data_IF_639248785580
#
_entry.id   IF_639248785580
#
_cell.length_a   1.000
_cell.length_b   1.000
_cell.length_c   1.000
_cell.angle_alpha   90.00
_cell.angle_beta   90.00
_cell.angle_gamma   90.00
#
_symmetry.space_group_name_H-M   'P 1'
#
loop_
_entity.id
_entity.type
_entity.pdbx_description
1 polymer ?
#
# COMPACT_ATOMS: atom_id res chain seq x y z
N UNK A 1 -26.63 4.25 19.55
CA UNK A 1 -25.43 3.66 18.75
C UNK A 1 -25.37 2.72 17.79
N UNK A 2 -25.81 1.43 18.42
CA UNK A 2 -26.35 0.11 17.72
C UNK A 2 -27.25 0.11 16.64
N UNK A 3 -28.50 0.98 16.81
CA UNK A 3 -29.52 1.07 15.97
C UNK A 3 -29.03 1.85 14.63
N UNK A 4 -27.98 2.86 15.00
CA UNK A 4 -27.70 3.56 13.71
C UNK A 4 -26.85 2.69 12.77
N UNK A 5 -25.83 1.56 13.71
CA UNK A 5 -24.87 1.07 12.86
C UNK A 5 -25.74 -0.02 12.22
N UNK A 6 -26.24 -0.75 12.66
CA UNK A 6 -27.41 -1.61 12.12
C UNK A 6 -28.38 -1.36 10.74
N UNK A 7 -28.75 0.03 11.10
CA UNK A 7 -29.41 0.70 9.97
C UNK A 7 -28.29 0.87 8.84
N UNK A 8 -26.94 1.85 8.75
CA UNK A 8 -25.89 1.76 8.25
C UNK A 8 -26.40 0.75 7.18
N UNK A 9 -26.05 -0.72 8.09
CA UNK A 9 -25.37 -2.04 7.65
C UNK A 9 -26.39 -2.50 6.80
N UNK A 10 -27.89 -1.91 6.85
CA UNK A 10 -29.14 -2.84 6.14
C UNK A 10 -29.22 -1.97 4.93
N UNK A 11 -28.84 -0.48 5.12
CA UNK A 11 -28.55 0.24 3.95
C UNK A 11 -27.62 0.03 3.22
N UNK A 12 -26.45 -0.38 3.15
CA UNK A 12 -25.30 -0.79 1.99
C UNK A 12 -25.21 -2.31 2.27
N UNK A 13 -25.90 -3.23 2.45
CA UNK A 13 -26.35 -5.04 2.23
C UNK A 13 -26.00 -5.28 0.98
N UNK A 14 -26.69 -4.56 -0.04
CA UNK A 14 -26.16 -5.03 -1.92
C UNK A 14 -24.43 -4.73 -1.97
N UNK A 15 -24.02 -3.54 -1.68
CA UNK A 15 -22.64 -3.32 -1.22
C UNK A 15 -21.82 -4.38 -0.64
N UNK A 16 -21.92 -4.70 0.57
CA UNK A 16 -21.35 -5.62 1.74
C UNK A 16 -21.30 -7.06 0.79
N UNK A 17 -22.47 -7.38 0.19
CA UNK A 17 -22.78 -8.70 -0.72
C UNK A 17 -21.61 -9.10 -1.83
N UNK A 18 -21.05 -8.25 -2.65
CA UNK A 18 -20.49 -8.25 -4.16
C UNK A 18 -19.18 -8.82 -4.07
N UNK A 19 -18.96 -9.65 -2.86
CA UNK A 19 -18.01 -10.72 -3.14
C UNK A 19 -18.78 -12.18 -3.15
N UNK A 20 -20.02 -11.97 -3.10
CA UNK A 20 -20.59 -13.61 -3.14
C UNK A 20 -20.98 -13.55 -4.81
N UNK A 21 -21.02 -12.21 -5.42
CA UNK A 21 -21.38 -12.07 -6.78
C UNK A 21 -19.91 -12.10 -7.53
N UNK A 22 -18.75 -11.79 -6.91
CA UNK A 22 -17.11 -11.04 -7.74
C UNK A 22 -16.48 -12.63 -6.62
N UNK A 23 -16.19 -13.54 -7.11
CA UNK A 23 -14.96 -14.02 -6.54
C UNK A 23 -13.33 -13.74 -6.05
N UNK A 24 -13.54 -12.22 -6.69
CA UNK A 24 -12.03 -11.82 -7.24
C UNK A 24 -12.15 -10.45 -6.11
N UNK A 25 -13.10 -10.06 -5.47
CA UNK A 25 -13.25 -9.29 -4.49
C UNK A 25 -13.14 -10.32 -2.90
N UNK A 26 -12.41 -9.82 -1.90
CA UNK A 26 -12.28 -10.61 -0.86
C UNK A 26 -13.36 -10.37 0.06
N UNK A 27 -13.95 -11.22 1.23
CA UNK A 27 -14.99 -10.69 1.90
C UNK A 27 -14.42 -9.95 3.40
N UNK A 28 -13.29 -10.05 3.37
CA UNK A 28 -12.80 -8.74 4.28
C UNK A 28 -11.81 -7.53 3.79
N UNK A 29 -11.62 -7.04 4.56
CA UNK A 29 -10.79 -5.44 4.24
C UNK A 29 -9.56 -5.58 4.82
N UNK A 30 -8.70 -7.12 5.09
CA UNK A 30 -7.53 -6.60 5.42
C UNK A 30 -6.49 -5.91 4.84
N UNK A 31 -6.46 -6.77 3.52
CA UNK A 31 -5.62 -6.04 3.01
C UNK A 31 -5.63 -4.29 2.81
N UNK A 32 -6.82 -3.82 2.88
CA UNK A 32 -6.46 -2.59 2.65
C UNK A 32 -6.59 -1.85 4.15
N UNK A 33 -7.16 -2.30 5.04
CA UNK A 33 -7.11 -1.95 6.76
C UNK A 33 -5.33 -1.55 7.25
N UNK A 34 -4.32 -2.98 6.51
CA UNK A 34 -3.02 -3.05 6.52
C UNK A 34 -2.15 -2.18 5.28
N UNK A 35 -2.70 -1.47 4.12
CA UNK A 35 -2.20 -0.63 3.40
C UNK A 35 -2.25 1.00 4.07
N UNK A 36 -3.37 1.21 5.04
CA UNK A 36 -3.76 2.22 5.69
C UNK A 36 -2.81 2.51 6.99
N UNK A 37 -2.33 1.58 7.30
CA UNK A 37 -1.84 1.78 8.49
C UNK A 37 -0.23 2.64 8.61
N UNK A 38 0.23 2.73 7.43
CA UNK A 38 1.20 3.47 7.53
C UNK A 38 0.79 5.03 7.57
N UNK A 39 -0.08 5.26 6.72
CA UNK A 39 -1.10 6.27 6.94
C UNK A 39 -1.73 6.97 8.51
N UNK A 40 -2.09 5.97 8.78
CA UNK A 40 -2.67 6.05 10.34
C UNK A 40 -1.43 6.08 11.25
N UNK A 41 0.25 5.69 11.65
CA UNK A 41 0.95 5.60 11.80
C UNK A 41 1.30 7.72 12.02
N UNK A 42 1.70 7.66 10.38
CA UNK A 42 2.16 8.82 9.93
C UNK A 42 1.54 10.52 10.06
N UNK A 43 0.19 10.29 9.99
CA UNK A 43 -0.59 11.18 10.92
C UNK A 43 -0.07 11.87 12.26
N UNK A 44 0.43 10.54 13.44
CA UNK A 44 0.73 11.23 14.80
C UNK A 44 2.04 11.90 14.29
N UNK A 45 3.17 11.52 13.33
CA UNK A 45 4.27 11.86 13.21
C UNK A 45 3.66 13.16 12.63
N UNK A 46 2.95 13.79 12.00
CA UNK A 46 3.34 14.99 11.21
C UNK A 46 1.97 16.41 11.76
N UNK A 47 1.67 15.95 12.95
CA UNK A 47 0.79 16.78 13.51
C UNK A 47 0.80 18.07 13.95
N UNK A 48 2.21 18.87 13.62
CA UNK A 48 2.79 19.92 14.04
C UNK A 48 3.03 20.68 12.29
N UNK A 49 2.92 20.07 11.02
CA UNK A 49 2.83 20.16 9.36
C UNK A 49 1.75 21.89 9.74
N UNK A 50 2.06 22.61 10.08
CA UNK A 50 0.89 23.73 9.96
C UNK A 50 0.86 24.44 8.35
N UNK A 51 0.89 23.42 7.66
CA UNK A 51 0.34 24.18 6.34
C UNK A 51 -0.57 23.14 5.49
N UNK A 52 -1.81 23.85 4.92
CA UNK A 52 -2.40 24.01 3.96
C UNK A 52 -2.22 22.66 3.08
N UNK A 53 -0.89 22.95 2.25
CA UNK A 53 -0.95 22.43 1.17
C UNK A 53 -0.20 20.73 1.79
N UNK A 54 0.44 20.57 2.77
CA UNK A 54 0.93 19.43 3.24
C UNK A 54 0.23 18.07 3.15
N UNK A 55 -0.98 18.05 3.19
CA UNK A 55 -2.06 17.47 3.43
C UNK A 55 -1.89 16.70 1.81
N UNK A 56 -2.45 17.46 0.77
CA UNK A 56 -2.57 17.06 -0.67
C UNK A 56 -1.14 16.41 -1.18
N UNK A 57 -0.20 17.38 -0.15
CA UNK A 57 1.50 16.97 -0.97
C UNK A 57 1.70 15.24 -0.13
N UNK A 58 1.22 15.21 0.75
CA UNK A 58 1.73 13.68 1.40
C UNK A 58 0.76 12.82 0.88
N UNK A 59 -0.44 13.07 0.53
CA UNK A 59 -1.56 11.74 -0.33
C UNK A 59 -0.88 11.79 -1.25
N UNK A 60 -0.41 12.41 -2.44
CA UNK A 60 0.63 12.11 -3.79
C UNK A 60 1.80 11.14 -2.86
N UNK A 61 2.56 11.35 -2.40
CA UNK A 61 3.40 10.61 -1.86
C UNK A 61 3.35 9.71 -1.49
N UNK A 62 2.46 9.53 -0.87
CA UNK A 62 1.83 7.97 -0.20
C UNK A 62 1.26 7.35 -1.34
N UNK A 63 0.56 7.81 -1.87
CA UNK A 63 0.02 7.42 -3.84
C UNK A 63 1.16 6.72 -4.06
N UNK A 64 2.28 7.38 -4.75
CA UNK A 64 3.44 7.24 -5.27
C UNK A 64 4.18 5.83 -5.06
N UNK A 65 4.50 6.28 -3.30
CA UNK A 65 5.02 4.92 -2.86
C UNK A 65 4.53 3.59 -2.87
N UNK A 66 3.39 3.95 -2.69
CA UNK A 66 2.33 2.94 -2.79
C UNK A 66 2.02 1.80 -3.98
N UNK A 67 2.06 2.53 -5.11
CA UNK A 67 1.81 2.36 -6.33
C UNK A 67 3.44 1.92 -7.09
N UNK A 68 4.60 2.27 -6.51
CA UNK A 68 5.83 1.35 -6.56
C UNK A 68 5.94 0.16 -5.70
N UNK A 69 5.56 0.12 -4.81
CA UNK A 69 5.17 -1.03 -3.93
C UNK A 69 4.19 -2.32 -4.51
N UNK A 70 3.47 -1.70 -5.21
CA UNK A 70 2.49 -2.66 -5.81
C UNK A 70 3.11 -3.44 -6.90
N UNK A 71 3.76 -2.53 -7.73
CA UNK A 71 5.19 -2.71 -8.81
C UNK A 71 6.45 -3.67 -7.97
N UNK A 72 6.19 -4.14 -7.00
CA UNK A 72 7.33 -4.72 -6.39
C UNK A 72 8.88 -3.79 -6.58
N UNK A 73 8.70 -2.79 -6.69
CA UNK A 73 9.89 -2.05 -6.72
C UNK A 73 10.74 -1.84 -5.13
N UNK A 74 12.30 -1.66 -5.79
CA UNK A 74 13.24 -1.21 -4.74
C UNK A 74 12.65 0.44 -4.45
N UNK A 75 11.80 0.86 -3.73
CA UNK A 75 11.08 2.51 -3.37
C UNK A 75 12.71 3.25 -3.32
N UNK A 76 13.46 3.15 -2.38
CA UNK A 76 14.42 3.81 -2.43
C UNK A 76 15.08 4.33 -3.49
N UNK A 77 15.57 3.18 -4.96
CA UNK A 77 16.06 3.31 -6.04
C UNK A 77 15.36 4.36 -6.58
N UNK A 78 14.12 3.99 -6.57
CA UNK A 78 12.91 4.97 -7.53
C UNK A 78 12.76 5.84 -7.13
N UNK A 79 12.33 6.05 -5.71
CA UNK A 79 12.28 7.65 -5.31
C UNK A 79 13.69 8.72 -5.59
N UNK A 80 14.82 7.97 -5.75
CA UNK A 80 16.37 8.61 -5.76
C UNK A 80 16.01 9.03 -7.19
N UNK A 81 15.89 8.29 -8.42
CA UNK A 81 15.96 8.30 -9.53
C UNK A 81 15.17 9.76 -10.02
N UNK A 82 13.32 9.59 -9.11
CA UNK A 82 12.30 10.38 -9.41
C UNK A 82 12.68 11.34 -9.06
N UNK A 83 13.40 11.82 -7.93
CA UNK A 83 14.02 13.11 -7.67
C UNK A 83 14.73 13.74 -7.89
N UNK A 84 15.37 12.95 -8.71
CA UNK A 84 16.96 13.54 -9.39
C UNK A 84 16.34 14.03 -10.76
N UNK A 85 15.79 13.06 -11.44
CA UNK A 85 14.86 13.20 -12.74
C UNK A 85 14.07 14.32 -12.61
N UNK A 86 13.37 14.66 -12.15
CA UNK A 86 12.11 15.14 -12.28
C UNK A 86 12.25 16.75 -12.39
N UNK A 87 13.48 17.42 -12.19
CA UNK A 87 13.67 18.99 -12.15
C UNK A 87 14.14 19.41 -13.66
N UNK A 88 15.10 18.20 -13.98
CA UNK A 88 15.92 18.23 -15.33
C UNK A 88 14.67 18.36 -16.44
N UNK A 89 13.83 17.07 -16.16
CA UNK A 89 12.95 16.67 -17.75
C UNK A 89 11.60 18.20 -17.39
N UNK A 90 11.67 18.48 -16.30
CA UNK A 90 10.20 19.73 -16.12
C UNK A 90 11.27 20.81 -16.80
N UNK A 91 12.39 21.08 -16.86
CA UNK A 91 13.37 22.29 -17.01
C UNK A 91 13.54 22.00 -18.85
N UNK A 92 13.58 20.45 -19.35
CA UNK A 92 13.99 20.61 -20.81
C UNK A 92 12.27 20.57 -21.49
N UNK A 93 10.90 20.48 -20.52
CA UNK A 93 9.56 20.53 -21.08
C UNK A 93 9.74 19.10 -21.09
N UNK A 94 10.76 17.78 -20.65
CA UNK A 94 10.26 16.98 -21.04
C UNK A 94 8.83 15.75 -20.46
N UNK A 95 8.08 14.99 -21.23
CA UNK A 95 7.68 14.29 -20.60
C UNK A 95 7.86 13.41 -19.43
N UNK A 96 6.95 12.97 -18.47
CA UNK A 96 7.35 12.69 -17.26
C UNK A 96 7.10 10.85 -16.97
N UNK A 97 6.32 10.65 -18.11
CA UNK A 97 5.71 9.19 -18.00
C UNK A 97 6.71 8.22 -17.83
N UNK A 98 8.01 8.48 -18.36
CA UNK A 98 8.87 7.44 -17.95
C UNK A 98 9.43 7.08 -16.85
N UNK A 99 8.85 7.65 -16.03
CA UNK A 99 9.29 7.78 -14.36
C UNK A 99 7.84 7.30 -13.48
N UNK A 100 6.96 7.02 -14.56
CA UNK A 100 5.59 6.18 -13.59
C UNK A 100 6.38 4.81 -13.69
N UNK A 101 5.42 4.28 -12.35
CA UNK A 101 6.30 3.06 -11.76
C UNK A 101 6.39 2.00 -12.30
N UNK A 102 5.35 1.79 -13.11
CA UNK A 102 5.04 0.76 -14.23
C UNK A 102 6.18 0.91 -15.33
N UNK A 103 5.95 2.18 -15.81
CA UNK A 103 7.32 2.00 -17.16
C UNK A 103 8.93 2.27 -16.50
N UNK A 104 8.97 2.49 -15.06
CA UNK A 104 9.95 2.93 -14.54
C UNK A 104 10.44 1.54 -14.22
N UNK A 105 9.72 0.46 -13.77
CA UNK A 105 9.78 -1.03 -13.85
C UNK A 105 10.34 -1.45 -15.00
N UNK A 106 10.04 -1.81 -16.47
CA UNK A 106 9.84 -1.87 -17.49
C UNK A 106 11.55 -2.06 -17.87
N UNK A 107 11.88 -0.77 -17.45
CA UNK A 107 13.53 0.03 -17.36
C UNK A 107 14.37 -0.69 -16.51
N UNK A 108 13.89 -0.99 -15.41
CA UNK A 108 15.28 -1.35 -14.35
C UNK A 108 14.61 -2.68 -14.18
N UNK A 109 14.18 -3.63 -14.74
CA UNK A 109 14.12 -5.36 -14.18
C UNK A 109 15.09 -5.98 -13.11
N UNK A 110 15.91 -5.18 -12.93
CA UNK A 110 16.86 -5.63 -11.29
C UNK A 110 16.34 -4.83 -10.12
N UNK A 111 15.88 -3.99 -10.27
CA UNK A 111 15.64 -3.42 -9.09
C UNK A 111 13.53 -3.71 -8.75
N UNK A 112 13.51 -4.87 -9.29
CA UNK A 112 12.03 -5.42 -9.40
C UNK A 112 12.38 -6.58 -8.16
N UNK A 113 11.38 -6.42 -7.26
CA UNK A 113 11.91 -7.14 -5.87
C UNK A 113 10.90 -8.53 -6.14
N UNK A 114 11.16 -9.31 -6.69
CA UNK A 114 10.51 -11.02 -7.36
C UNK A 114 10.54 -11.98 -6.04
N UNK A 115 11.65 -11.73 -5.56
CA UNK A 115 12.27 -12.60 -4.27
C UNK A 115 11.23 -12.25 -2.85
N UNK A 116 11.33 -11.35 -2.79
CA UNK A 116 10.67 -10.54 -1.40
C UNK A 116 9.55 -11.66 -1.09
N UNK A 117 8.42 -10.95 -2.10
CA UNK A 117 7.07 -11.79 -1.98
C UNK A 117 7.21 -13.11 -1.11
N UNK A 118 7.72 -13.96 -1.89
CA UNK A 118 8.74 -15.71 -1.22
C UNK A 118 9.31 -15.63 0.18
N UNK A 119 9.93 -14.68 0.21
CA UNK A 119 10.31 -14.57 1.49
C UNK A 119 9.44 -13.77 2.53
N UNK A 120 8.72 -13.21 2.64
CA UNK A 120 7.75 -12.67 3.18
C UNK A 120 6.45 -13.51 3.42
N UNK A 121 6.28 -14.40 2.26
CA UNK A 121 5.41 -16.09 2.75
C UNK A 121 6.52 -16.54 3.68
N UNK A 122 7.12 -17.14 3.04
CA UNK A 122 7.78 -18.11 4.41
C UNK A 122 8.16 -17.50 5.85
N UNK A 123 8.40 -16.11 5.86
CA UNK A 123 8.77 -15.87 7.13
C UNK A 123 7.39 -15.55 7.67
N UNK A 124 6.42 -15.50 7.40
CA UNK A 124 4.60 -15.31 7.74
C UNK A 124 4.75 -17.18 8.03
N UNK A 125 4.77 -18.00 7.38
CA UNK A 125 4.57 -19.22 7.53
C UNK A 125 5.00 -19.56 8.80
N UNK A 126 6.40 -19.50 8.92
CA UNK A 126 7.61 -19.72 10.22
C UNK A 126 6.76 -18.79 11.22
N UNK A 127 6.04 -17.98 11.14
CA UNK A 127 5.69 -17.35 12.39
C UNK A 127 4.29 -18.22 12.88
N UNK A 128 3.56 -18.46 11.92
CA UNK A 128 2.24 -18.75 11.85
C UNK A 128 2.72 -20.80 12.62
N UNK A 129 3.76 -21.31 11.94
CA UNK A 129 4.04 -22.98 12.74
C UNK A 129 4.09 -22.67 14.13
N UNK A 130 5.31 -21.31 14.64
CA UNK A 130 5.54 -20.86 16.01
C UNK A 130 4.85 -21.14 16.77
N UNK A 131 3.38 -20.32 16.49
CA UNK A 131 2.44 -19.70 17.09
C UNK A 131 1.23 -20.81 17.47
N UNK A 132 0.84 -22.28 16.57
CA UNK A 132 0.50 -23.20 17.09
C UNK A 132 1.26 -24.03 17.70
N UNK A 133 2.89 -24.07 17.75
CA UNK A 133 3.28 -25.35 18.54
C UNK A 133 3.03 -24.57 19.82
N UNK A 134 3.25 -23.26 20.04
CA UNK A 134 2.99 -22.73 20.94
C UNK A 134 1.34 -23.16 21.98
N UNK A 135 0.52 -23.12 20.62
CA UNK A 135 -0.95 -23.47 21.29
C UNK A 135 -1.15 -25.26 21.79
N UNK A 136 -0.61 -26.11 21.03
CA UNK A 136 -0.21 -27.12 21.52
C UNK A 136 0.23 -27.40 23.09
N UNK A 137 1.55 -26.89 22.92
CA UNK A 137 2.22 -27.19 24.58
C UNK A 137 1.34 -26.39 25.13
N UNK A 138 0.61 -25.71 25.21
CA UNK A 138 -0.64 -24.64 26.13
C UNK A 138 -2.08 -25.98 26.34
N UNK A 139 -1.78 -26.79 25.35
CA UNK A 139 -2.74 -27.74 25.63
C UNK A 139 -2.92 -28.92 26.31
#
# INVERSE_FOLDING_TARGET
>A
MLCQAAQYTLNRWEELNVFLRDGRIPMDNTLLERSFKAIATGRKNYLFLDRETAGPTAAILYTLVRNAANHNLDIHSYLRDVIEKVPVLMAEGKPLDGLLPDQWALANPDKVLLNRDNENRQAQEQKNKKRMARRTATA
#
